data_IF_021019015181
#
_entry.id   IF_021019015181
#
_cell.length_a   1.000
_cell.length_b   1.000
_cell.length_c   1.000
_cell.angle_alpha   90.00
_cell.angle_beta   90.00
_cell.angle_gamma   90.00
#
_symmetry.space_group_name_H-M   'P 1'
#
loop_
_entity.id
_entity.type
_entity.pdbx_description
1 polymer ?
#
# COMPACT_ATOMS: atom_id res chain seq x y z
N UNK A 1 10.49 -6.86 7.07
CA UNK A 1 9.60 -5.67 6.63
C UNK A 1 10.04 -4.95 5.48
N UNK A 2 8.88 -4.32 4.38
CA UNK A 2 9.74 -3.86 3.34
C UNK A 2 10.10 -3.02 3.43
N UNK A 3 11.46 -2.57 2.89
CA UNK A 3 12.39 -1.55 2.55
C UNK A 3 11.41 -0.24 2.56
N UNK A 4 12.15 0.80 3.10
CA UNK A 4 11.42 2.01 3.02
C UNK A 4 12.78 2.94 2.72
N UNK A 5 12.50 4.04 1.16
CA UNK A 5 13.40 4.79 0.99
C UNK A 5 12.98 6.56 1.59
N UNK A 6 13.50 7.14 2.09
CA UNK A 6 13.12 8.71 2.76
C UNK A 6 13.59 9.58 2.06
N UNK A 7 12.84 10.66 2.46
CA UNK A 7 13.59 12.34 1.39
C UNK A 7 13.23 12.82 3.33
N UNK A 8 14.87 13.81 3.48
CA UNK A 8 14.46 14.58 4.55
C UNK A 8 13.61 13.28 5.75
N UNK A 9 14.12 12.22 6.20
CA UNK A 9 13.00 11.32 7.17
C UNK A 9 12.06 10.60 7.22
N UNK A 10 11.39 11.56 5.62
CA UNK A 10 9.75 10.82 5.40
C UNK A 10 9.55 10.61 4.42
N UNK A 11 9.02 9.34 4.48
CA UNK A 11 8.56 8.23 3.24
C UNK A 11 8.68 8.97 1.40
N UNK A 12 9.39 8.35 0.99
CA UNK A 12 8.79 8.81 -0.61
C UNK A 12 7.54 8.89 -1.03
N UNK A 13 7.67 10.25 -1.27
CA UNK A 13 5.56 10.78 -2.36
C UNK A 13 5.99 9.54 -3.64
N UNK A 14 5.96 8.27 -4.11
CA UNK A 14 6.25 7.69 -5.14
C UNK A 14 5.19 8.62 -5.99
N UNK A 15 4.17 9.34 -5.94
CA UNK A 15 2.91 10.06 -7.13
C UNK A 15 3.47 11.46 -7.34
N UNK A 16 4.90 11.66 -6.63
CA UNK A 16 5.18 13.35 -6.77
C UNK A 16 6.95 12.84 -6.39
N UNK A 17 8.08 12.14 -7.28
CA UNK A 17 9.38 10.92 -6.93
C UNK A 17 9.68 13.03 -6.97
N UNK A 18 11.31 12.71 -5.79
CA UNK A 18 12.27 13.11 -6.72
C UNK A 18 13.56 13.35 -7.59
N UNK A 19 13.59 14.05 -8.13
CA UNK A 19 14.39 14.04 -9.00
C UNK A 19 15.71 13.08 -9.00
N UNK A 20 16.11 11.97 -10.13
CA UNK A 20 17.09 11.03 -9.94
C UNK A 20 18.16 11.75 -8.75
N UNK A 21 18.55 12.29 -9.13
CA UNK A 21 19.94 12.88 -8.19
C UNK A 21 19.27 13.69 -6.88
N UNK A 22 18.43 14.02 -6.27
CA UNK A 22 18.30 14.47 -5.24
C UNK A 22 18.85 13.27 -4.02
N UNK A 23 19.43 13.53 -3.13
CA UNK A 23 19.95 13.02 -1.78
C UNK A 23 18.56 12.00 -1.09
N UNK A 24 19.21 11.08 -0.99
CA UNK A 24 17.79 10.04 -0.14
C UNK A 24 18.19 9.25 0.61
N UNK A 25 17.49 8.59 1.56
CA UNK A 25 18.13 7.52 2.56
C UNK A 25 17.41 6.11 2.19
N UNK A 26 18.24 4.81 2.70
CA UNK A 26 17.78 3.47 2.64
C UNK A 26 17.56 3.53 4.27
N UNK A 27 16.10 2.46 4.27
CA UNK A 27 15.98 2.26 5.69
C UNK A 27 16.70 1.60 6.51
N UNK A 28 17.79 0.41 5.64
CA UNK A 28 18.80 -0.60 5.92
C UNK A 28 19.83 0.60 6.37
N UNK A 29 20.42 -0.27 7.39
CA UNK A 29 22.29 0.56 7.81
C UNK A 29 23.33 -0.28 7.30
N UNK A 30 24.62 0.22 7.24
CA UNK A 30 25.43 -0.26 7.21
C UNK A 30 26.04 -1.11 8.44
N UNK A 31 26.78 -2.46 7.81
CA UNK A 31 27.65 -2.76 8.92
C UNK A 31 27.72 -2.36 10.24
N UNK A 32 28.07 -1.16 10.15
CA UNK A 32 28.47 -0.29 11.33
C UNK A 32 27.31 0.57 12.37
N UNK A 33 25.97 -0.13 11.37
CA UNK A 33 24.95 0.78 12.28
C UNK A 33 24.48 2.19 11.54
N UNK A 34 25.38 2.83 10.72
CA UNK A 34 25.62 3.68 9.84
C UNK A 34 24.23 3.65 8.71
N UNK A 35 24.04 5.52 8.45
CA UNK A 35 22.87 5.48 7.47
C UNK A 35 23.41 5.29 6.42
N UNK A 36 22.93 4.77 5.33
CA UNK A 36 22.82 4.71 3.56
C UNK A 36 21.99 5.83 2.94
N UNK A 37 23.10 6.69 2.47
CA UNK A 37 22.56 7.80 1.72
C UNK A 37 23.33 8.01 0.18
N UNK A 38 22.37 8.45 -0.51
CA UNK A 38 23.14 8.10 -2.11
C UNK A 38 21.93 9.07 -3.17
N UNK A 39 22.09 9.54 -4.69
CA UNK A 39 21.18 10.44 -5.03
C UNK A 39 19.75 8.60 -4.55
N UNK A 40 18.34 9.31 -5.43
CA UNK A 40 17.73 8.18 -5.48
C UNK A 40 17.54 7.53 -6.58
N UNK A 41 17.87 7.65 -7.51
CA UNK A 41 18.77 6.41 -8.65
C UNK A 41 19.62 5.00 -8.16
N UNK A 42 20.56 5.63 -7.35
CA UNK A 42 21.58 4.68 -6.65
C UNK A 42 21.17 3.78 -5.28
N UNK A 43 20.31 4.27 -4.61
CA UNK A 43 19.47 4.03 -3.43
C UNK A 43 18.14 3.20 -3.81
N UNK A 44 17.29 3.24 -5.09
CA UNK A 44 16.74 2.89 -5.71
C UNK A 44 16.68 1.67 -6.45
N UNK A 45 18.17 1.64 -7.36
CA UNK A 45 19.12 0.12 -7.22
C UNK A 45 19.26 -0.77 -5.98
N UNK A 46 20.11 -0.15 -5.27
CA UNK A 46 20.41 -0.70 -4.02
C UNK A 46 19.41 -1.47 -3.68
N UNK A 47 17.81 -0.34 -3.45
CA UNK A 47 16.77 -1.75 -2.77
C UNK A 47 16.04 -2.76 -3.96
N UNK A 48 16.18 -2.15 -4.90
CA UNK A 48 16.18 -3.38 -6.07
C UNK A 48 17.01 -4.80 -6.08
N UNK A 49 18.06 -4.28 -5.59
CA UNK A 49 18.89 -5.09 -5.87
C UNK A 49 18.94 -5.84 -4.25
N UNK A 50 18.60 -5.66 -3.28
CA UNK A 50 18.52 -6.20 -2.29
C UNK A 50 17.13 -6.92 -2.11
N UNK A 51 15.89 -6.30 -2.52
CA UNK A 51 14.64 -7.20 -2.83
C UNK A 51 15.27 -8.38 -3.48
N UNK A 52 15.73 -8.30 -4.63
CA UNK A 52 16.29 -9.56 -5.88
C UNK A 52 17.17 -10.46 -5.10
N UNK A 53 18.03 -10.39 -4.23
CA UNK A 53 18.88 -10.67 -2.93
C UNK A 53 18.31 -11.55 -2.43
N UNK A 54 17.36 -10.78 -1.88
CA UNK A 54 16.52 -11.73 -0.90
C UNK A 54 15.31 -13.03 -1.52
N UNK A 55 14.92 -12.56 -3.01
CA UNK A 55 14.30 -13.22 -3.54
C UNK A 55 15.25 -15.07 -4.40
N UNK A 56 16.37 -14.41 -4.29
CA UNK A 56 17.48 -15.37 -5.07
C UNK A 56 18.25 -16.36 -4.34
N UNK A 57 18.45 -15.58 -2.93
CA UNK A 57 19.27 -16.34 -2.16
C UNK A 57 18.66 -16.65 -0.67
N UNK A 58 17.57 -15.81 -0.44
CA UNK A 58 16.86 -15.58 0.78
C UNK A 58 17.85 -15.16 1.74
N UNK A 59 18.65 -14.38 1.32
CA UNK A 59 19.72 -13.41 2.29
C UNK A 59 19.55 -11.83 1.46
N UNK A 60 19.33 -10.96 2.56
CA UNK A 60 19.66 -9.35 2.20
C UNK A 60 21.66 -9.14 2.16
N UNK A 61 21.29 -8.01 1.18
CA UNK A 61 22.72 -7.35 0.84
C UNK A 61 23.42 -6.86 2.14
N UNK A 62 24.47 -6.58 2.29
CA UNK A 62 25.01 -5.93 3.52
C UNK A 62 25.96 -4.70 3.10
N UNK A 63 25.69 -3.64 3.44
CA UNK A 63 27.06 -2.71 2.99
C UNK A 63 28.11 -2.32 4.17
N UNK A 64 29.12 -2.75 3.44
CA UNK A 64 30.62 -2.11 4.26
C UNK A 64 30.72 -0.66 4.21
N UNK A 65 30.82 -0.16 3.27
CA UNK A 65 30.82 1.23 2.69
C UNK A 65 29.68 1.74 2.09
N UNK A 66 28.96 2.74 2.01
CA UNK A 66 28.27 3.25 1.70
C UNK A 66 28.66 4.31 0.58
N UNK A 67 27.60 5.28 0.29
CA UNK A 67 28.28 6.15 -1.17
C UNK A 67 28.42 7.27 -0.01
N UNK A 68 29.20 8.29 -0.65
CA UNK A 68 29.37 9.44 0.19
C UNK A 68 30.09 9.31 1.38
N UNK A 69 30.90 8.29 1.20
CA UNK A 69 31.52 8.01 2.23
C UNK A 69 33.21 8.34 2.34
N UNK A 70 33.59 9.40 3.09
CA UNK A 70 34.86 9.88 3.49
C UNK A 70 35.85 9.50 4.15
N UNK A 71 35.69 8.65 5.58
CA UNK A 71 36.11 8.14 6.62
C UNK A 71 37.41 7.15 5.96
N UNK A 72 37.72 6.54 5.01
CA UNK A 72 38.29 5.45 4.35
C UNK A 72 39.70 6.05 3.71
N UNK A 73 40.65 6.42 3.87
CA UNK A 73 41.90 6.99 3.14
C UNK A 73 42.14 6.07 1.77
N UNK A 74 41.89 4.98 1.66
CA UNK A 74 42.21 4.02 1.04
C UNK A 74 40.84 3.87 -0.28
N UNK A 75 40.05 4.80 -0.02
CA UNK A 75 38.81 4.65 -0.73
C UNK A 75 38.47 6.04 -1.51
N UNK A 76 39.69 7.01 -1.14
CA UNK A 76 39.87 8.21 -1.44
C UNK A 76 39.58 8.53 -2.82
N UNK A 77 38.78 9.28 -3.38
CA UNK A 77 38.38 9.57 -4.80
C UNK A 77 37.59 8.72 -5.53
N UNK A 78 36.81 7.56 -5.05
CA UNK A 78 36.03 6.27 -5.16
C UNK A 78 34.93 6.65 -4.76
N UNK A 79 34.83 6.64 -3.24
CA UNK A 79 33.58 7.02 -2.44
C UNK A 79 32.80 8.34 -1.90
N UNK A 80 33.82 9.02 -2.36
CA UNK A 80 33.41 10.60 -1.89
C UNK A 80 31.96 11.21 -2.44
N UNK A 81 31.50 10.58 -3.79
CA UNK A 81 30.05 10.87 -3.62
C UNK A 81 29.07 9.80 -3.94
N UNK A 82 28.30 9.84 -4.92
CA UNK A 82 27.53 9.23 -4.83
C UNK A 82 27.67 7.67 -6.25
N UNK A 83 27.20 6.58 -6.16
CA UNK A 83 27.34 5.38 -7.19
C UNK A 83 27.98 4.45 -6.51
N UNK A 84 29.20 4.95 -5.97
CA UNK A 84 30.05 3.45 -5.42
C UNK A 84 29.70 3.24 -4.09
N UNK A 85 29.48 2.04 -4.09
CA UNK A 85 29.46 0.80 -2.71
C UNK A 85 30.41 -0.10 -2.55
N UNK A 86 30.46 -0.31 -1.82
CA UNK A 86 31.59 -1.82 -0.86
C UNK A 86 30.19 -3.04 -0.32
N UNK A 87 30.20 -4.04 -0.97
CA UNK A 87 28.70 -4.85 -0.12
C UNK A 87 29.55 -6.17 -0.23
N UNK A 88 28.39 -7.23 0.17
CA UNK A 88 28.69 -8.30 0.25
C UNK A 88 27.07 -8.95 1.04
N UNK A 89 27.03 -10.21 0.17
CA UNK A 89 25.69 -10.93 0.37
C UNK A 89 26.25 -12.32 1.33
N UNK A 90 25.90 -12.26 2.67
CA UNK A 90 26.16 -13.19 3.04
C UNK A 90 26.16 -14.88 2.96
N UNK A 91 26.89 -15.70 3.46
CA UNK A 91 26.89 -17.26 2.49
C UNK A 91 26.76 -17.56 1.18
N UNK A 92 27.28 -16.07 -0.02
CA UNK A 92 26.83 -16.63 -1.56
C UNK A 92 27.95 -16.36 -1.47
N UNK A 93 28.91 -17.16 -2.78
CA UNK A 93 30.48 -16.77 -2.54
C UNK A 93 30.68 -16.00 -3.69
N UNK A 94 31.76 -15.21 -3.55
CA UNK A 94 32.01 -14.04 -4.24
C UNK A 94 31.90 -14.29 -5.79
N UNK A 95 32.60 -14.74 -6.58
CA UNK A 95 32.02 -14.72 -8.25
C UNK A 95 30.80 -15.03 -8.38
N UNK A 96 30.17 -15.97 -7.41
CA UNK A 96 28.64 -15.76 -7.32
C UNK A 96 27.69 -14.22 -7.67
N UNK A 97 28.14 -13.59 -6.54
CA UNK A 97 28.01 -12.24 -6.07
C UNK A 97 28.42 -11.36 -7.15
N UNK A 98 29.63 -11.25 -7.48
CA UNK A 98 29.82 -10.45 -8.50
C UNK A 98 28.79 -10.74 -10.01
N UNK A 99 28.73 -11.58 -10.57
CA UNK A 99 27.79 -11.84 -11.48
C UNK A 99 26.91 -11.77 -11.00
N UNK A 100 25.78 -11.87 -9.92
CA UNK A 100 24.49 -11.68 -9.78
C UNK A 100 24.64 -9.66 -9.53
N UNK A 101 25.68 -9.18 -9.30
CA UNK A 101 25.57 -7.60 -8.95
C UNK A 101 26.11 -6.95 -11.11
N UNK A 102 26.55 -7.60 -11.34
CA UNK A 102 26.78 -7.05 -12.65
C UNK A 102 25.38 -7.55 -13.80
N UNK A 103 24.85 -8.23 -13.55
CA UNK A 103 23.56 -8.83 -13.95
C UNK A 103 22.64 -7.63 -13.57
N UNK A 104 22.82 -6.71 -12.58
CA UNK A 104 21.39 -5.93 -12.36
C UNK A 104 21.79 -4.91 -11.92
N UNK A 105 22.84 -4.32 -12.91
CA UNK A 105 22.49 -3.05 -13.53
C UNK A 105 24.28 -2.31 -12.64
N UNK A 106 24.95 -2.83 -11.99
CA UNK A 106 25.99 -2.68 -11.38
C UNK A 106 27.08 -3.26 -12.22
N UNK A 107 28.17 -1.88 -11.99
CA UNK A 107 29.55 -2.30 -12.61
C UNK A 107 30.72 -2.88 -11.41
N UNK A 108 30.69 -4.38 -10.83
CA UNK A 108 30.98 -5.11 -10.23
C UNK A 108 32.89 -5.72 -10.42
N UNK A 109 33.00 -5.32 -8.85
CA UNK A 109 34.31 -6.12 -8.71
C UNK A 109 34.79 -7.28 -7.76
N UNK A 110 35.12 -8.28 -7.59
CA UNK A 110 35.47 -8.80 -6.36
C UNK A 110 37.11 -8.72 -5.83
N UNK A 111 37.20 -7.89 -4.84
CA UNK A 111 38.32 -7.52 -4.26
C UNK A 111 38.35 -8.56 -3.20
N UNK A 112 39.71 -8.58 -3.28
CA UNK A 112 40.34 -9.85 -2.27
C UNK A 112 41.84 -9.47 -1.59
N UNK A 113 41.58 -10.41 -0.66
CA UNK A 113 43.24 -10.10 0.61
C UNK A 113 44.47 -10.39 -0.60
N UNK A 114 45.88 -9.72 -0.22
CA UNK A 114 45.79 -8.97 0.84
C UNK A 114 45.70 -7.36 0.50
N UNK A 115 45.16 -7.13 -0.56
CA UNK A 115 45.69 -5.61 -0.95
C UNK A 115 44.35 -5.00 -0.28
N UNK A 116 43.10 -5.81 -0.25
CA UNK A 116 41.49 -5.56 0.04
C UNK A 116 40.80 -6.72 0.96
N UNK A 117 39.63 -5.75 1.82
CA UNK A 117 39.26 -7.18 2.33
C UNK A 117 38.21 -8.07 1.37
N UNK A 118 37.73 -9.24 1.69
CA UNK A 118 37.09 -9.53 0.67
C UNK A 118 35.43 -8.79 0.72
N UNK A 119 35.76 -8.06 -0.53
CA UNK A 119 34.07 -7.66 -0.67
C UNK A 119 33.78 -7.69 -1.96
N UNK A 120 32.68 -7.13 -2.68
CA UNK A 120 32.40 -6.36 -3.91
C UNK A 120 32.28 -4.94 -3.88
N UNK A 121 33.49 -4.34 -4.64
CA UNK A 121 33.14 -3.01 -4.82
C UNK A 121 32.18 -2.92 -5.95
N UNK A 122 31.21 -2.25 -6.03
CA UNK A 122 30.30 -1.70 -7.34
C UNK A 122 30.11 -0.17 -6.99
N UNK A 123 29.50 0.20 -8.50
CA UNK A 123 29.41 1.38 -9.24
C UNK A 123 27.99 1.43 -9.64
N UNK A 124 27.27 2.47 -9.24
CA UNK A 124 25.99 2.08 -9.99
C UNK A 124 25.55 2.29 -11.66
N UNK A 125 25.69 1.64 -12.53
CA UNK A 125 25.46 2.26 -13.90
C UNK A 125 24.64 3.48 -14.36
N UNK A 126 25.00 4.52 -14.77
CA UNK A 126 24.36 5.76 -15.11
C UNK A 126 23.21 5.05 -16.50
N UNK A 127 22.22 5.63 -16.71
CA UNK A 127 21.44 5.59 -18.27
C UNK A 127 22.72 5.81 -19.43
N UNK A 128 22.57 5.39 -20.38
CA UNK A 128 23.73 5.65 -21.59
C UNK A 128 23.01 6.55 -22.64
N UNK A 129 23.89 7.56 -22.47
CA UNK A 129 23.48 8.78 -23.79
C UNK A 129 23.89 8.28 -24.84
N UNK A 130 24.82 7.52 -24.88
CA UNK A 130 25.39 7.08 -26.48
C UNK A 130 26.91 7.53 -26.63
N UNK A 131 27.41 8.68 -26.44
CA UNK A 131 28.08 8.99 -27.22
C UNK A 131 29.54 8.60 -26.27
N UNK A 132 29.57 9.15 -24.79
CA UNK A 132 30.83 8.38 -24.05
C UNK A 132 30.55 7.91 -22.93
N UNK A 133 31.08 6.74 -22.55
CA UNK A 133 30.92 5.64 -21.33
C UNK A 133 30.69 6.89 -20.36
N UNK A 134 32.31 7.61 -20.19
CA UNK A 134 32.78 8.13 -19.14
C UNK A 134 32.04 9.24 -18.67
N UNK A 135 30.98 10.01 -19.57
CA UNK A 135 30.37 11.01 -19.45
C UNK A 135 29.05 11.34 -19.10
N UNK A 136 28.10 10.63 -18.90
CA UNK A 136 27.22 9.77 -18.68
C UNK A 136 26.78 10.37 -17.22
N UNK A 137 27.37 9.82 -16.57
CA UNK A 137 27.16 10.83 -15.24
C UNK A 137 27.00 12.13 -15.43
N UNK A 138 28.10 12.56 -15.52
CA UNK A 138 27.69 14.30 -15.72
C UNK A 138 26.40 14.64 -16.76
N UNK A 139 26.26 14.14 -17.93
CA UNK A 139 25.39 14.50 -18.64
C UNK A 139 23.64 14.20 -17.66
N UNK A 140 23.51 13.13 -17.33
CA UNK A 140 22.24 12.99 -16.43
C UNK A 140 22.46 13.51 -14.58
N UNK A 141 23.56 14.09 -14.68
CA UNK A 141 23.57 15.23 -13.53
C UNK A 141 24.12 14.92 -11.75
N UNK A 142 24.73 13.48 -12.13
CA UNK A 142 25.37 12.69 -10.92
C UNK A 142 26.31 12.80 -10.75
N UNK A 143 26.84 12.98 -9.46
CA UNK A 143 28.03 13.38 -9.15
C UNK A 143 29.03 12.54 -8.51
N UNK A 144 30.13 11.78 -9.14
CA UNK A 144 30.72 10.61 -8.73
C UNK A 144 32.19 10.57 -8.63
N UNK A 145 32.61 9.79 -7.59
CA UNK A 145 33.96 10.07 -7.24
C UNK A 145 35.00 9.96 -8.67
N UNK A 146 35.98 10.80 -8.14
CA UNK A 146 37.07 10.77 -9.67
C UNK A 146 37.88 9.85 -10.34
N UNK A 147 37.28 8.75 -9.27
CA UNK A 147 38.21 7.37 -9.95
C UNK A 147 36.90 6.42 -10.43
N UNK A 148 35.49 6.60 -10.46
CA UNK A 148 34.38 6.05 -11.02
C UNK A 148 34.20 6.32 -12.52
N UNK A 149 34.24 7.80 -12.78
CA UNK A 149 34.35 8.48 -14.20
C UNK A 149 35.55 8.93 -15.09
N UNK A 150 36.49 9.50 -14.15
CA UNK A 150 37.64 9.54 -14.52
C UNK A 150 37.54 11.43 -14.41
N UNK A 151 36.59 11.51 -13.47
CA UNK A 151 36.20 12.70 -13.15
C UNK A 151 35.45 13.91 -13.93
N UNK A 152 34.69 13.09 -15.19
CA UNK A 152 33.75 14.15 -15.90
C UNK A 152 33.05 15.05 -15.49
N UNK A 153 32.33 13.92 -14.04
CA UNK A 153 30.89 14.73 -13.19
C UNK A 153 31.68 15.86 -12.22
N UNK A 154 33.03 16.24 -12.12
CA UNK A 154 33.59 16.94 -11.09
C UNK A 154 34.07 17.98 -12.24
N UNK A 155 34.98 17.45 -13.16
CA UNK A 155 35.88 18.78 -13.63
C UNK A 155 35.35 19.25 -15.37
N UNK A 156 34.54 18.39 -15.83
CA UNK A 156 34.47 18.67 -17.03
C UNK A 156 35.07 17.81 -18.00
N UNK A 157 36.12 17.14 -17.85
CA UNK A 157 36.96 16.59 -18.09
C UNK A 157 37.70 15.29 -17.81
N UNK A 158 38.36 14.48 -18.11
CA UNK A 158 38.47 13.01 -17.82
C UNK A 158 40.30 13.15 -17.62
N UNK A 159 40.69 13.29 -16.38
CA UNK A 159 42.12 13.84 -15.98
C UNK A 159 42.59 12.61 -14.91
N UNK A 160 41.97 11.38 -15.07
CA UNK A 160 41.56 9.83 -14.18
C UNK A 160 41.28 8.59 -15.02
N UNK A 161 42.05 7.39 -14.82
CA UNK A 161 41.71 6.80 -15.13
C UNK A 161 39.95 6.13 -14.56
N UNK A 162 39.21 5.47 -15.63
CA UNK A 162 37.81 5.49 -14.74
C UNK A 162 37.09 4.12 -15.01
N UNK A 163 36.91 3.61 -13.92
CA UNK A 163 36.22 2.32 -13.25
C UNK A 163 35.51 2.00 -15.07
N UNK A 164 34.77 2.62 -15.02
CA UNK A 164 33.23 2.29 -15.74
C UNK A 164 33.72 2.29 -16.80
N UNK A 165 34.83 2.76 -17.59
CA UNK A 165 36.02 2.58 -18.94
C UNK A 165 36.51 0.90 -19.16
N UNK A 166 36.77 0.76 -17.82
CA UNK A 166 37.49 -0.30 -17.50
C UNK A 166 36.40 -1.34 -17.21
N UNK A 167 35.10 -1.57 -16.80
CA UNK A 167 34.18 -2.15 -16.39
C UNK A 167 33.57 -2.59 -17.96
N UNK A 168 33.36 -1.55 -18.94
CA UNK A 168 33.08 -2.23 -20.32
C UNK A 168 33.90 -2.69 -20.98
N UNK A 169 35.24 -2.33 -20.93
CA UNK A 169 36.30 -2.81 -21.34
C UNK A 169 36.96 -4.18 -20.77
N UNK A 170 35.98 -5.04 -19.76
CA UNK A 170 35.98 -6.08 -19.06
C UNK A 170 37.34 -6.49 -18.16
N UNK A 171 37.57 -5.00 -17.70
CA UNK A 171 38.80 -5.20 -17.17
C UNK A 171 38.89 -5.02 -15.62
N UNK A 172 39.76 -5.26 -14.59
CA UNK A 172 39.54 -5.43 -13.17
C UNK A 172 39.49 -4.33 -12.68
N UNK A 173 39.45 -3.10 -13.00
CA UNK A 173 39.03 -1.54 -12.36
C UNK A 173 39.73 -1.12 -11.48
N UNK A 174 41.20 -1.51 -11.84
CA UNK A 174 42.23 -1.22 -10.75
C UNK A 174 42.94 -0.13 -11.94
N UNK A 175 44.51 0.76 -11.26
CA UNK A 175 44.93 1.31 -12.16
C UNK A 175 45.79 0.60 -12.88
N UNK A 176 45.75 -0.46 -12.88
CA UNK A 176 46.86 -1.29 -14.05
C UNK A 176 45.62 -1.92 -15.04
N UNK A 177 44.85 -2.36 -14.86
CA UNK A 177 43.58 -2.07 -15.61
C UNK A 177 43.95 -3.62 -16.36
N UNK A 178 44.21 -4.45 -15.68
CA UNK A 178 44.39 -6.23 -15.99
C UNK A 178 43.00 -6.70 -16.32
N UNK A 179 43.04 -7.48 -17.61
CA UNK A 179 41.47 -8.07 -17.94
C UNK A 179 41.29 -8.98 -17.04
N UNK A 180 39.64 -8.60 -16.65
CA UNK A 180 39.18 -9.98 -15.70
C UNK A 180 38.55 -10.57 -16.31
N UNK A 181 39.02 -11.72 -15.88
CA UNK A 181 38.74 -13.67 -16.18
C UNK A 181 36.90 -13.63 -16.03
N UNK A 182 36.39 -13.45 -14.81
CA UNK A 182 34.96 -12.86 -14.36
C UNK A 182 34.13 -12.70 -15.71
N UNK A 183 33.29 -13.29 -15.32
CA UNK A 183 31.73 -13.79 -16.41
C UNK A 183 31.36 -11.80 -16.17
N UNK A 184 30.70 -11.41 -17.51
CA UNK A 184 30.30 -10.17 -17.93
C UNK A 184 29.09 -10.37 -18.75
N UNK A 185 28.00 -9.38 -18.32
CA UNK A 185 27.16 -9.48 -19.45
C UNK A 185 27.36 -9.67 -20.57
N UNK A 186 26.09 -10.69 -21.89
CA UNK A 186 26.86 -10.03 -23.25
C UNK A 186 25.98 -9.13 -23.87
N UNK A 187 25.36 -7.91 -22.97
CA UNK A 187 24.84 -6.65 -22.95
C UNK A 187 24.95 -6.19 -21.83
N UNK A 188 25.81 -4.83 -21.41
CA UNK A 188 25.99 -4.03 -20.29
C UNK A 188 24.63 -3.63 -20.34
N UNK A 189 24.47 -2.60 -21.31
CA UNK A 189 23.24 -1.89 -21.27
C UNK A 189 22.07 -2.83 -21.10
N UNK A 190 21.90 -3.82 -21.56
CA UNK A 190 20.84 -4.56 -20.89
C UNK A 190 20.26 -4.50 -19.80
N UNK A 191 21.47 -4.46 -18.48
CA UNK A 191 21.19 -4.44 -17.34
C UNK A 191 21.20 -3.24 -16.62
N UNK A 192 21.26 -2.01 -17.12
CA UNK A 192 20.92 -0.91 -16.57
C UNK A 192 19.69 -0.65 -15.75
N UNK A 193 20.02 -0.14 -14.67
CA UNK A 193 18.52 -0.13 -13.75
C UNK A 193 17.22 0.97 -14.57
N UNK A 194 16.14 0.71 -15.05
CA UNK A 194 15.27 1.47 -15.10
C UNK A 194 14.48 2.18 -13.84
N UNK A 195 14.65 3.47 -13.94
CA UNK A 195 14.19 3.89 -12.19
C UNK A 195 12.81 4.21 -12.81
N UNK A 196 12.56 4.58 -14.11
CA UNK A 196 11.13 5.01 -13.78
C UNK A 196 9.76 3.83 -14.02
N UNK A 197 10.38 2.50 -14.43
CA UNK A 197 9.36 1.14 -13.93
C UNK A 197 9.44 1.11 -12.92
N UNK A 198 10.78 1.33 -11.77
CA UNK A 198 10.87 1.21 -10.16
C UNK A 198 9.85 2.10 -9.99
N UNK A 199 9.58 3.05 -10.28
CA UNK A 199 8.64 4.48 -9.37
C UNK A 199 7.11 4.16 -9.64
N UNK A 200 7.15 3.59 -10.90
CA UNK A 200 5.53 3.08 -11.56
C UNK A 200 5.70 1.79 -10.40
N UNK A 201 6.19 1.06 -10.13
CA UNK A 201 6.27 -0.10 -9.54
C UNK A 201 5.93 0.21 -7.56
N UNK A 202 6.17 1.41 -7.52
CA UNK A 202 5.88 1.83 -6.06
C UNK A 202 5.01 2.74 -6.04
N UNK A 203 4.82 3.34 -7.11
CA UNK A 203 3.37 4.21 -7.14
C UNK A 203 2.26 2.93 -6.98
N UNK A 204 1.51 3.38 -5.65
CA UNK A 204 -0.24 2.33 -5.75
C UNK A 204 -0.94 2.65 -6.70
N UNK A 205 -0.94 1.16 -7.77
CA UNK A 205 -1.69 1.40 -8.93
C UNK A 205 -3.06 1.28 -8.37
N UNK A 206 -3.95 2.17 -8.10
CA UNK A 206 -5.06 2.63 -8.08
C UNK A 206 -6.20 2.28 -9.23
N UNK A 207 -6.08 0.24 -8.55
CA UNK A 207 -6.91 -0.41 -8.80
C UNK A 207 -8.06 -0.08 -8.95
N UNK A 208 -9.18 0.78 -9.46
CA UNK A 208 -10.58 0.63 -9.18
C UNK A 208 -10.67 -0.81 -9.07
N UNK A 209 -11.66 -0.87 -7.93
CA UNK A 209 -11.79 -2.61 -7.67
C UNK A 209 -12.57 -2.61 -8.74
N UNK A 210 -12.93 -3.81 -9.30
CA UNK A 210 -13.73 -4.89 -9.99
C UNK A 210 -15.10 -4.72 -9.41
N UNK A 211 -15.89 -4.28 -10.20
CA UNK A 211 -17.32 -4.11 -9.66
C UNK A 211 -17.62 -4.88 -8.55
N UNK A 212 -18.57 -4.18 -7.93
CA UNK A 212 -18.90 -4.76 -6.86
C UNK A 212 -20.38 -4.03 -6.09
N UNK A 213 -21.35 -4.87 -5.93
CA UNK A 213 -22.74 -4.65 -4.66
C UNK A 213 -22.48 -4.57 -3.45
N UNK A 214 -23.29 -3.80 -2.93
CA UNK A 214 -23.18 -3.80 -1.56
C UNK A 214 -24.49 -3.49 -1.16
N UNK A 215 -25.55 -4.28 -0.46
CA UNK A 215 -26.73 -4.41 -0.09
C UNK A 215 -26.83 -3.44 1.51
N UNK A 216 -27.62 -2.94 2.15
CA UNK A 216 -27.88 -2.57 3.13
C UNK A 216 -29.40 -2.48 3.80
N UNK A 217 -29.55 -3.10 5.00
CA UNK A 217 -31.28 -2.84 5.65
C UNK A 217 -30.81 -2.82 7.30
N UNK A 218 -31.54 -2.15 7.41
CA UNK A 218 -32.11 -2.18 8.96
C UNK A 218 -33.43 -3.15 9.59
N UNK A 219 -32.91 -4.06 9.78
CA UNK A 219 -33.90 -5.58 10.36
C UNK A 219 -34.52 -4.53 11.20
N UNK A 220 -34.96 -3.23 12.09
CA UNK A 220 -35.79 -3.28 12.87
C UNK A 220 -35.78 -4.11 13.73
N UNK A 221 -35.45 -4.43 14.83
CA UNK A 221 -35.41 -5.88 15.62
C UNK A 221 -36.28 -6.24 16.13
N UNK A 222 -37.21 -5.88 16.37
CA UNK A 222 -38.57 -6.30 17.24
C UNK A 222 -39.63 -6.11 16.57
N UNK A 223 -40.48 -7.09 17.20
CA UNK A 223 -41.62 -8.37 16.90
C UNK A 223 -42.75 -6.76 17.62
N UNK A 224 -42.24 -5.69 17.43
CA UNK A 224 -42.96 -4.66 18.50
C UNK A 224 -44.18 -3.69 17.98
N UNK A 225 -44.67 -3.61 16.98
CA UNK A 225 -46.10 -3.15 16.70
C UNK A 225 -47.02 -4.01 16.80
N UNK A 226 -48.25 -4.01 17.14
CA UNK A 226 -49.27 -4.42 16.88
C UNK A 226 -49.58 -4.44 15.34
N UNK A 227 -50.28 -5.76 14.80
CA UNK A 227 -50.02 -6.07 13.57
C UNK A 227 -49.00 -5.84 12.64
N UNK A 228 -47.59 -5.98 13.32
CA UNK A 228 -46.64 -6.43 12.17
C UNK A 228 -46.19 -7.58 12.42
N UNK A 229 -45.81 -8.04 11.02
CA UNK A 229 -45.18 -9.52 11.00
C UNK A 229 -44.27 -9.01 12.04
N UNK A 230 -44.16 -10.85 12.19
CA UNK A 230 -42.60 -11.25 13.05
C UNK A 230 -41.64 -10.61 12.25
N UNK A 231 -40.52 -10.89 12.70
CA UNK A 231 -38.90 -11.29 12.06
C UNK A 231 -38.70 -12.64 11.96
N UNK A 232 -39.07 -13.70 12.15
CA UNK A 232 -39.61 -14.77 11.50
C UNK A 232 -40.05 -14.77 10.44
N UNK A 233 -41.13 -14.25 10.19
CA UNK A 233 -42.08 -14.29 9.22
C UNK A 233 -41.55 -13.56 8.17
N UNK A 234 -40.64 -12.32 8.61
CA UNK A 234 -39.92 -11.81 7.66
C UNK A 234 -38.79 -11.90 6.97
N UNK A 235 -37.81 -12.36 7.95
CA UNK A 235 -36.52 -12.92 7.67
C UNK A 235 -36.42 -13.53 6.43
N UNK A 236 -37.06 -14.66 5.95
CA UNK A 236 -37.24 -15.51 4.60
C UNK A 236 -37.08 -14.28 3.44
N UNK A 237 -37.67 -13.66 3.59
CA UNK A 237 -38.30 -12.54 2.42
C UNK A 237 -37.16 -11.67 2.85
N UNK A 238 -36.51 -11.11 3.61
CA UNK A 238 -35.05 -10.46 3.52
C UNK A 238 -34.48 -11.00 3.04
N UNK A 239 -33.70 -12.15 3.49
CA UNK A 239 -32.88 -12.77 2.93
C UNK A 239 -32.94 -13.47 1.54
N UNK A 240 -34.11 -13.74 0.65
CA UNK A 240 -33.85 -13.77 -0.67
C UNK A 240 -33.63 -12.59 -1.45
N UNK A 241 -34.59 -11.23 -0.87
CA UNK A 241 -34.36 -10.15 -1.54
C UNK A 241 -32.70 -9.67 -1.33
N UNK A 242 -32.32 -9.77 -0.05
CA UNK A 242 -30.42 -9.75 -0.24
C UNK A 242 -29.51 -10.28 -0.60
N UNK A 243 -30.54 -11.48 -0.89
CA UNK A 243 -29.05 -12.77 -1.98
C UNK A 243 -29.45 -12.75 -3.22
N UNK A 244 -30.51 -12.24 -3.77
CA UNK A 244 -30.52 -12.31 -5.06
C UNK A 244 -29.56 -11.45 -5.93
N UNK A 245 -29.64 -12.38 -7.33
CA UNK A 245 -28.07 -11.39 -8.11
C UNK A 245 -26.94 -11.92 -7.19
N UNK A 246 -26.96 -12.13 -6.11
CA UNK A 246 -25.70 -12.51 -5.14
C UNK A 246 -24.77 -11.17 -5.16
N UNK A 247 -25.08 -10.18 -4.35
CA UNK A 247 -23.83 -9.19 -4.26
C UNK A 247 -22.88 -9.62 -3.58
N UNK A 248 -21.92 -8.95 -3.46
CA UNK A 248 -20.89 -9.14 -3.09
C UNK A 248 -20.62 -8.86 -1.73
N UNK A 249 -21.50 -7.82 -0.89
CA UNK A 249 -21.34 -7.22 0.17
C UNK A 249 -22.72 -6.96 0.86
N UNK A 250 -22.99 -7.46 1.70
CA UNK A 250 -24.19 -7.27 2.41
C UNK A 250 -23.98 -7.41 4.06
N UNK A 251 -24.88 -5.33 4.66
CA UNK A 251 -24.74 -5.25 5.39
C UNK A 251 -26.24 -4.60 6.61
N UNK A 252 -26.09 -5.36 7.78
CA UNK A 252 -26.91 -5.17 8.36
C UNK A 252 -27.27 -4.62 9.35
N UNK A 253 -28.21 -3.70 10.33
CA UNK A 253 -28.45 -3.05 11.79
C UNK A 253 -29.57 -3.85 12.28
N UNK A 254 -29.94 -3.90 13.50
CA UNK A 254 -30.42 -4.05 14.37
C UNK A 254 -30.43 -5.80 14.77
N UNK A 255 -29.49 -6.52 14.42
CA UNK A 255 -29.31 -8.01 14.80
C UNK A 255 -29.01 -8.47 15.96
N UNK A 256 -30.21 -8.51 16.84
CA UNK A 256 -30.54 -8.44 18.07
C UNK A 256 -29.29 -9.70 18.11
N UNK A 257 -28.28 -10.38 19.68
CA UNK A 257 -27.71 -11.53 19.89
C UNK A 257 -28.48 -12.98 20.05
N UNK A 258 -29.82 -13.12 19.48
CA UNK A 258 -30.80 -14.12 19.66
C UNK A 258 -30.97 -14.52 18.14
N UNK A 259 -30.77 -13.63 17.06
CA UNK A 259 -31.19 -13.61 16.05
C UNK A 259 -29.73 -14.18 14.97
N UNK A 260 -28.74 -14.04 16.01
CA UNK A 260 -27.47 -14.29 14.87
C UNK A 260 -27.16 -15.87 14.21
N UNK A 261 -27.68 -16.43 15.01
CA UNK A 261 -27.57 -18.12 15.16
C UNK A 261 -28.37 -17.98 13.06
N UNK A 262 -29.54 -17.74 13.08
CA UNK A 262 -30.53 -17.63 12.21
C UNK A 262 -30.44 -17.07 10.83
N UNK A 263 -29.69 -15.68 11.20
CA UNK A 263 -28.84 -14.76 10.12
C UNK A 263 -27.67 -15.12 9.57
N UNK A 264 -27.09 -15.74 10.66
CA UNK A 264 -25.49 -16.85 10.09
C UNK A 264 -26.18 -18.03 8.90
N UNK A 265 -26.90 -18.66 9.43
CA UNK A 265 -27.06 -19.88 8.81
C UNK A 265 -28.09 -19.53 7.50
N UNK A 266 -29.08 -18.38 7.52
CA UNK A 266 -29.73 -18.13 6.13
C UNK A 266 -28.46 -17.45 5.14
N UNK A 267 -27.37 -16.94 5.43
CA UNK A 267 -27.21 -16.26 4.75
C UNK A 267 -25.42 -17.26 4.09
N UNK A 268 -25.02 -18.43 5.12
CA UNK A 268 -24.04 -19.44 4.92
C UNK A 268 -25.11 -20.64 3.31
N UNK A 269 -26.52 -21.01 4.12
CA UNK A 269 -27.30 -21.31 2.86
C UNK A 269 -27.40 -20.74 1.73
N UNK A 270 -27.57 -19.73 1.55
CA UNK A 270 -27.39 -18.76 0.43
C UNK A 270 -25.87 -18.16 -0.16
N UNK A 271 -25.15 -18.79 0.24
CA UNK A 271 -23.54 -18.89 -0.56
C UNK A 271 -22.69 -17.81 0.24
N UNK A 272 -23.00 -17.36 1.34
CA UNK A 272 -22.24 -16.11 2.24
C UNK A 272 -21.59 -16.57 3.38
N UNK A 273 -20.20 -16.10 3.88
CA UNK A 273 -19.74 -16.11 4.78
C UNK A 273 -20.37 -14.84 5.79
N UNK A 274 -20.33 -15.19 7.13
CA UNK A 274 -20.72 -13.75 7.53
C UNK A 274 -19.60 -13.19 8.98
N UNK A 275 -18.73 -12.58 8.39
CA UNK A 275 -17.14 -12.53 9.09
C UNK A 275 -17.42 -11.40 10.20
N UNK A 276 -18.18 -10.75 10.23
CA UNK A 276 -19.12 -9.79 11.44
C UNK A 276 -20.70 -9.89 12.01
N UNK A 277 -20.58 -10.68 13.09
CA UNK A 277 -22.09 -10.46 13.99
C UNK A 277 -22.08 -10.15 15.09
N UNK A 278 -22.14 -9.02 15.41
CA UNK A 278 -21.57 -8.47 16.76
C UNK A 278 -22.50 -7.09 16.67
N UNK A 279 -22.73 -6.76 18.17
CA UNK A 279 -23.46 -5.53 19.07
C UNK A 279 -24.43 -4.86 17.84
N UNK A 280 -25.34 -5.87 17.35
CA UNK A 280 -26.40 -5.25 16.09
C UNK A 280 -25.94 -4.66 14.74
N UNK A 281 -24.49 -5.22 14.85
CA UNK A 281 -23.89 -5.17 13.45
C UNK A 281 -24.13 -6.55 12.74
N UNK A 282 -24.52 -6.43 11.81
CA UNK A 282 -23.91 -8.08 10.54
C UNK A 282 -23.42 -7.64 9.42
N UNK A 283 -21.77 -8.17 9.02
CA UNK A 283 -21.42 -8.28 7.47
C UNK A 283 -21.31 -9.23 6.70
N UNK A 284 -21.82 -9.60 5.86
CA UNK A 284 -22.14 -10.83 5.39
C UNK A 284 -21.25 -10.30 4.05
N UNK A 285 -20.37 -11.60 3.76
CA UNK A 285 -19.67 -11.11 1.95
C UNK A 285 -19.84 -12.50 1.39
N UNK A 286 -19.64 -12.89 0.22
CA UNK A 286 -19.73 -14.32 -1.10
C UNK A 286 -18.84 -14.83 -0.65
N UNK A 287 -19.39 -16.93 -0.52
CA UNK A 287 -18.25 -17.29 -0.18
C UNK A 287 -16.93 -17.37 -1.08
N UNK A 288 -16.01 -17.46 -0.56
CA UNK A 288 -14.56 -17.35 -1.29
C UNK A 288 -13.97 -15.85 -0.92
N UNK A 289 -14.51 -14.96 -0.70
CA UNK A 289 -13.83 -14.26 -0.21
C UNK A 289 -13.14 -13.97 0.88
N UNK A 290 -11.73 -13.35 0.32
CA UNK A 290 -10.89 -13.31 1.11
C UNK A 290 -10.85 -12.19 2.71
N UNK A 291 -10.57 -12.47 3.58
CA UNK A 291 -10.90 -11.77 5.06
C UNK A 291 -9.83 -11.71 5.89
N UNK A 292 -9.75 -10.09 6.20
CA UNK A 292 -8.18 -10.18 6.77
C UNK A 292 -8.36 -9.25 8.31
N UNK A 293 -9.68 -8.91 8.31
CA UNK A 293 -9.95 -8.52 9.47
C UNK A 293 -11.70 -8.05 9.97
N UNK A 294 -12.13 -7.99 10.81
CA UNK A 294 -13.28 -8.29 11.09
C UNK A 294 -13.47 -7.58 12.67
N UNK A 295 -14.24 -6.83 13.02
CA UNK A 295 -14.31 -6.17 14.34
C UNK A 295 -15.46 -4.99 14.73
N UNK A 296 -16.02 -5.19 15.67
CA UNK A 296 -16.63 -4.80 16.31
C UNK A 296 -16.21 -3.51 17.44
N UNK A 297 -16.15 -2.22 17.41
CA UNK A 297 -15.99 -1.54 18.11
C UNK A 297 -16.84 -0.38 18.75
N UNK A 298 -16.85 -0.76 19.87
CA UNK A 298 -18.08 0.62 20.83
C UNK A 298 -17.55 1.96 21.04
N UNK A 299 -18.24 2.84 20.43
CA UNK A 299 -17.88 4.45 20.46
C UNK A 299 -17.49 5.28 21.59
N UNK A 300 -16.86 5.92 21.89
CA UNK A 300 -16.58 6.30 23.18
C UNK A 300 -17.64 7.12 23.34
N UNK A 301 -17.63 7.60 24.88
CA UNK A 301 -18.90 8.30 25.68
C UNK A 301 -19.43 9.68 24.81
N UNK A 302 -18.18 10.57 24.47
CA UNK A 302 -18.82 11.65 23.87
C UNK A 302 -19.85 11.60 22.95
N UNK A 303 -19.62 10.38 21.97
CA UNK A 303 -20.14 10.14 20.84
C UNK A 303 -21.72 9.09 20.77
N UNK A 304 -21.76 8.94 22.51
CA UNK A 304 -22.83 7.73 22.79
C UNK A 304 -24.02 8.44 23.26
N UNK A 305 -25.33 8.09 23.12
CA UNK A 305 -26.52 8.38 23.33
C UNK A 305 -26.56 7.73 24.37
N UNK A 306 -27.37 8.13 25.82
CA UNK A 306 -27.90 7.35 26.96
C UNK A 306 -28.73 5.97 26.46
N UNK A 307 -28.43 5.76 25.70
CA UNK A 307 -28.97 4.12 25.40
C UNK A 307 -28.70 3.43 25.62
N UNK A 308 -28.84 1.88 24.36
CA UNK A 308 -28.11 1.07 24.04
C UNK A 308 -26.19 1.55 23.85
N UNK A 309 -25.36 1.07 23.54
CA UNK A 309 -24.04 1.25 23.36
C UNK A 309 -23.92 1.34 21.83
N UNK A 310 -23.89 2.04 21.08
CA UNK A 310 -23.32 2.48 19.39
C UNK A 310 -22.58 2.15 19.61
N UNK A 311 -22.17 0.60 18.40
CA UNK A 311 -20.91 0.27 17.74
C UNK A 311 -20.50 0.61 16.22
N UNK A 312 -19.27 0.84 15.62
CA UNK A 312 -19.13 0.52 14.61
C UNK A 312 -18.02 -1.09 14.37
N UNK A 313 -19.03 -1.53 13.41
CA UNK A 313 -18.74 -2.57 12.62
C UNK A 313 -17.23 -2.66 11.72
N UNK A 314 -16.56 -3.07 11.28
CA UNK A 314 -15.72 -2.64 10.42
C UNK A 314 -15.10 -4.50 9.84
N UNK A 315 -15.06 -4.76 8.41
CA UNK A 315 -14.67 -5.92 7.58
C UNK A 315 -13.26 -5.01 6.61
N UNK A 316 -12.72 -6.01 6.65
CA UNK A 316 -11.38 -6.01 5.09
C UNK A 316 -11.50 -7.31 4.80
N UNK A 317 -12.29 -6.69 3.25
CA UNK A 317 -12.03 -8.13 2.80
C UNK A 317 -11.46 -7.78 1.25
N UNK A 318 -11.24 -8.82 0.42
CA UNK A 318 -11.18 -8.87 -1.11
C UNK A 318 -11.47 -9.07 -1.85
N UNK A 319 -12.74 -8.17 -2.10
CA UNK A 319 -13.60 -8.30 -3.57
C UNK A 319 -12.81 -8.04 -4.64
N UNK A 320 -13.43 -9.09 -5.38
CA UNK A 320 -13.08 -8.73 -6.95
C UNK A 320 -12.20 -8.31 -7.30
N UNK A 321 -10.65 -9.28 -6.65
CA UNK A 321 -9.58 -9.43 -6.50
C UNK A 321 -8.83 -7.93 -5.91
N UNK A 322 -9.23 -6.84 -5.36
CA UNK A 322 -8.80 -6.13 -4.90
C UNK A 322 -9.43 -5.62 -3.33
N UNK A 323 -8.37 -5.29 -2.23
CA UNK A 323 -9.14 -4.91 -0.60
C UNK A 323 -9.82 -3.78 -0.65
N UNK A 324 -11.33 -3.95 -0.13
CA UNK A 324 -12.17 -2.99 0.51
C UNK A 324 -12.53 -2.93 1.63
N UNK A 325 -12.56 -2.00 2.22
CA UNK A 325 -13.32 -1.82 3.92
C UNK A 325 -14.69 -1.74 3.91
N UNK A 326 -15.60 -2.46 4.53
CA UNK A 326 -16.64 -2.32 4.72
C UNK A 326 -17.23 -2.12 6.17
N UNK A 327 -18.05 -0.80 6.59
CA UNK A 327 -18.04 -0.31 7.29
C UNK A 327 -20.03 -0.35 7.42
N UNK A 328 -20.25 -0.95 9.17
CA UNK A 328 -21.79 -1.01 9.52
C UNK A 328 -21.69 -0.66 10.44
N UNK A 329 -23.01 0.02 10.61
CA UNK A 329 -22.97 1.12 11.97
C UNK A 329 -24.64 1.88 12.01
N UNK A 330 -25.01 1.92 13.54
CA UNK A 330 -26.51 1.96 13.33
C UNK A 330 -26.22 3.40 14.39
N UNK A 331 -26.97 4.78 14.34
CA UNK A 331 -27.04 5.87 14.75
C UNK A 331 -28.20 6.39 15.99
N UNK A 332 -28.23 6.89 16.83
CA UNK A 332 -28.76 7.28 17.99
C UNK A 332 -30.31 7.78 17.07
N UNK A 333 -31.53 6.97 17.41
CA UNK A 333 -32.75 7.08 17.08
C UNK A 333 -33.61 8.06 17.40
N UNK A 334 -33.32 8.81 18.65
CA UNK A 334 -33.49 10.12 19.49
C UNK A 334 -33.49 11.29 18.91
N UNK A 335 -34.63 11.95 19.00
CA UNK A 335 -34.49 13.54 18.50
C UNK A 335 -34.71 14.54 19.20
N UNK A 336 -34.34 15.79 18.22
CA UNK A 336 -33.66 17.21 18.79
C UNK A 336 -32.53 17.46 18.96
N UNK A 337 -31.94 18.34 19.00
CA UNK A 337 -30.77 19.12 18.82
C UNK A 337 -29.69 18.48 19.27
N UNK A 338 -29.85 18.02 20.57
CA UNK A 338 -28.35 17.22 21.59
C UNK A 338 -28.23 16.06 20.63
N UNK A 339 -29.32 15.02 20.37
CA UNK A 339 -29.38 14.18 19.37
C UNK A 339 -28.48 13.81 18.13
N UNK A 340 -28.96 15.41 17.13
CA UNK A 340 -28.65 15.74 16.05
C UNK A 340 -27.28 15.90 16.16
N UNK A 341 -26.51 16.56 17.44
CA UNK A 341 -24.80 16.66 17.77
C UNK A 341 -24.29 15.73 18.27
N UNK A 342 -24.86 14.50 18.67
CA UNK A 342 -24.44 13.05 19.03
C UNK A 342 -24.54 12.35 17.24
N UNK A 343 -25.53 12.42 17.01
CA UNK A 343 -25.18 11.74 15.55
C UNK A 343 -23.95 12.11 14.75
N UNK A 344 -23.58 13.27 14.67
CA UNK A 344 -22.62 14.32 13.66
C UNK A 344 -21.64 13.53 14.54
N UNK A 345 -21.03 13.47 15.88
CA UNK A 345 -19.90 12.75 16.46
C UNK A 345 -19.49 11.31 16.41
N UNK A 346 -21.31 10.12 16.11
CA UNK A 346 -21.02 9.18 15.53
C UNK A 346 -20.52 9.20 14.13
N UNK A 347 -21.22 9.73 13.26
CA UNK A 347 -20.45 9.82 11.82
C UNK A 347 -19.05 10.64 12.15
N UNK A 348 -18.84 11.32 12.40
CA UNK A 348 -16.81 11.64 13.15
C UNK A 348 -16.15 10.80 13.35
N UNK A 349 -16.52 9.92 14.15
CA UNK A 349 -15.64 8.56 14.58
C UNK A 349 -16.17 7.56 14.18
N UNK A 350 -16.99 7.07 13.00
CA UNK A 350 -16.99 5.92 12.37
C UNK A 350 -16.10 6.51 10.96
N UNK A 351 -16.01 7.78 10.96
CA UNK A 351 -14.91 7.98 9.91
C UNK A 351 -13.56 7.71 10.50
N UNK A 352 -13.31 8.53 11.42
CA UNK A 352 -11.88 8.47 12.36
C UNK A 352 -11.91 6.78 12.11
N UNK A 353 -12.55 5.80 12.31
CA UNK A 353 -11.97 4.02 12.85
C UNK A 353 -11.77 3.54 11.25
N UNK A 354 -13.01 4.21 10.56
CA UNK A 354 -12.49 4.16 8.89
C UNK A 354 -10.90 4.37 8.44
N UNK A 355 -10.50 5.35 8.47
CA UNK A 355 -8.96 6.09 8.48
C UNK A 355 -8.10 5.07 8.95
N UNK A 356 -8.61 5.14 10.63
CA UNK A 356 -7.39 4.56 11.44
C UNK A 356 -7.26 2.79 10.25
N UNK A 357 -8.15 2.22 10.55
CA UNK A 357 -7.98 1.15 9.56
C UNK A 357 -6.56 0.71 8.30
N UNK A 358 -7.50 2.07 7.75
CA UNK A 358 -6.36 2.12 6.18
C UNK A 358 -5.41 2.34 6.59
N UNK A 359 -4.70 3.45 7.46
CA UNK A 359 -3.36 3.49 7.87
C UNK A 359 -2.63 2.14 8.46
N UNK A 360 -3.51 1.45 9.28
CA UNK A 360 -2.63 0.20 9.71
C UNK A 360 -2.86 -1.11 9.20
N UNK A 361 -3.82 -0.50 7.96
CA UNK A 361 -3.28 -1.80 6.82
C UNK A 361 -3.84 -1.27 5.24
N UNK A 362 -2.47 -0.56 4.92
CA UNK A 362 -2.32 0.25 4.06
C UNK A 362 -3.41 0.27 2.98
N UNK A 363 -3.97 1.24 2.77
CA UNK A 363 -5.10 1.09 1.22
C UNK A 363 -4.73 2.38 0.31
N UNK A 364 -4.72 2.79 -0.95
CA UNK A 364 -4.29 3.24 -1.28
C UNK A 364 -6.11 3.72 -2.11
N UNK A 365 -6.08 5.47 -1.96
CA UNK A 365 -7.53 6.17 -1.94
C UNK A 365 -8.35 5.19 -1.06
N UNK A 366 -8.32 5.08 0.05
CA UNK A 366 -9.29 4.71 1.20
C UNK A 366 -10.12 4.75 1.34
N UNK A 367 -10.46 5.97 1.23
CA UNK A 367 -12.18 6.71 1.14
C UNK A 367 -12.64 6.37 -0.24
N UNK A 368 -12.49 5.82 -1.45
CA UNK A 368 -12.78 4.99 -2.79
C UNK A 368 -12.56 3.71 -2.10
N UNK A 369 -12.39 2.95 -1.38
CA UNK A 369 -12.49 1.88 -1.38
C UNK A 369 -13.33 1.25 -0.21
N UNK A 370 -13.65 2.23 0.70
CA UNK A 370 -14.70 1.86 2.11
C UNK A 370 -16.44 2.69 1.53
N UNK A 371 -16.55 1.68 2.09
CA UNK A 371 -18.70 1.64 1.55
C UNK A 371 -18.86 1.50 3.24
N UNK A 372 -19.97 2.34 3.39
CA UNK A 372 -19.99 2.71 4.86
C UNK A 372 -22.49 2.57 4.83
N UNK A 373 -22.63 1.21 5.00
CA UNK A 373 -24.07 0.63 5.10
C UNK A 373 -24.30 1.23 6.64
N UNK A 374 -25.24 2.06 6.84
CA UNK A 374 -25.81 2.44 7.98
C UNK A 374 -27.08 2.69 8.25
N UNK A 375 -27.92 3.08 9.11
CA UNK A 375 -28.95 4.10 9.74
C UNK A 375 -28.62 4.99 10.40
N UNK A 376 -28.60 5.95 9.69
CA UNK A 376 -28.21 7.68 9.96
C UNK A 376 -29.61 8.22 10.92
N UNK A 377 -30.47 7.62 11.31
CA UNK A 377 -31.42 8.23 12.06
C UNK A 377 -32.17 9.75 11.51
N UNK A 378 -31.06 10.39 10.84
CA UNK A 378 -30.95 11.97 10.33
C UNK A 378 -31.46 12.27 8.84
N UNK A 379 -32.23 12.85 8.46
CA UNK A 379 -31.80 13.23 7.14
C UNK A 379 -31.30 14.06 6.29
N UNK A 380 -30.49 14.64 6.52
CA UNK A 380 -29.38 15.62 6.21
C UNK A 380 -28.34 16.10 6.89
N UNK A 381 -28.91 16.57 7.90
CA UNK A 381 -27.85 16.73 9.20
C UNK A 381 -26.45 16.77 9.47
N UNK A 382 -26.52 14.97 9.48
CA UNK A 382 -25.07 14.12 9.68
C UNK A 382 -24.44 14.01 8.44
N UNK A 383 -25.25 13.72 7.69
CA UNK A 383 -24.59 14.27 5.86
C UNK A 383 -23.55 15.31 5.33
N UNK A 384 -24.11 16.50 5.70
CA UNK A 384 -23.22 17.54 5.45
C UNK A 384 -22.46 17.75 6.35
N UNK A 385 -22.65 17.74 7.89
CA UNK A 385 -21.56 17.93 8.37
C UNK A 385 -20.58 16.94 9.22
N UNK A 386 -20.82 15.48 8.65
CA UNK A 386 -19.48 14.33 9.03
C UNK A 386 -19.37 13.89 7.71
N UNK A 387 -20.21 13.27 7.11
CA UNK A 387 -19.62 12.25 6.03
C UNK A 387 -19.11 13.61 4.73
N UNK A 388 -19.80 14.29 4.02
CA UNK A 388 -19.46 14.96 3.23
C UNK A 388 -18.01 15.92 3.30
N UNK A 389 -17.78 16.84 3.68
CA UNK A 389 -16.36 17.15 4.72
C UNK A 389 -15.43 16.29 4.52
N UNK A 390 -15.54 14.70 5.13
CA UNK A 390 -14.31 13.74 4.96
C UNK A 390 -14.70 13.19 3.83
N UNK A 391 -15.17 13.79 2.45
CA UNK A 391 -15.24 13.39 0.94
C UNK A 391 -16.32 11.97 0.74
N UNK A 392 -17.10 11.63 1.73
CA UNK A 392 -18.17 10.65 1.40
C UNK A 392 -19.25 11.20 1.27
N UNK A 393 -19.58 10.75 -0.31
CA UNK A 393 -20.89 11.42 -0.48
C UNK A 393 -21.95 10.05 -0.48
N UNK A 394 -23.32 10.37 -0.04
CA UNK A 394 -24.22 9.17 0.20
C UNK A 394 -24.61 8.75 -1.41
N UNK A 395 -23.86 7.31 -1.65
CA UNK A 395 -23.85 6.34 -2.57
C UNK A 395 -26.20 6.13 -2.97
N UNK A 396 -26.53 5.66 -2.30
CA UNK A 396 -27.58 5.39 -1.65
C UNK A 396 -28.17 5.97 -0.57
N UNK A 397 -29.91 6.67 -0.50
CA UNK A 397 -31.00 6.98 0.70
C UNK A 397 -32.02 6.71 0.51
N UNK A 398 -32.33 5.71 1.49
CA UNK A 398 -34.05 6.05 1.46
C UNK A 398 -34.78 6.31 3.10
N UNK A 399 -35.03 7.02 2.66
CA UNK A 399 -35.55 7.58 4.39
C UNK A 399 -34.46 7.47 6.12
N UNK A 400 -34.29 6.54 6.63
CA UNK A 400 -33.01 6.69 7.67
C UNK A 400 -32.19 5.98 7.29
N UNK A 401 -31.92 5.22 5.93
CA UNK A 401 -30.90 4.06 5.37
C UNK A 401 -30.29 4.76 4.66
N UNK A 402 -28.42 4.21 4.41
CA UNK A 402 -27.58 5.19 3.37
C UNK A 402 -26.45 4.32 3.36
N UNK A 403 -26.00 4.41 2.41
CA UNK A 403 -24.61 4.03 1.72
C UNK A 403 -23.70 4.92 1.19
N UNK A 404 -22.25 4.85 2.56
CA UNK A 404 -21.75 6.25 1.91
C UNK A 404 -20.76 5.87 1.23
N UNK A 405 -19.85 6.20 0.40
CA UNK A 405 -18.76 6.48 -0.30
C UNK A 405 -17.82 6.86 -0.93
N UNK A 406 -16.19 7.09 -1.06
CA UNK A 406 -15.91 8.70 -1.74
C UNK A 406 -16.31 7.93 -3.14
N UNK A 407 -16.69 6.84 -3.57
CA UNK A 407 -16.47 6.44 -5.04
C UNK A 407 -18.04 6.52 -5.94
N UNK A 408 -17.83 7.32 -6.63
CA UNK A 408 -18.97 7.14 -7.31
C UNK A 408 -19.94 6.03 -7.56
N UNK A 409 -21.32 5.85 -7.13
CA UNK A 409 -22.17 4.77 -7.41
C UNK A 409 -21.95 4.74 -9.16
N UNK A 410 -21.91 3.17 -9.87
CA UNK A 410 -22.60 3.06 -10.97
C UNK A 410 -24.11 2.89 -11.55
N UNK A 411 -24.69 2.62 -10.57
CA UNK A 411 -26.14 2.11 -9.71
C UNK A 411 -26.68 2.24 -8.63
N UNK A 412 -27.31 2.74 -8.13
CA UNK A 412 -28.24 2.64 -6.81
C UNK A 412 -29.74 2.47 -7.10
N UNK A 413 -30.20 1.53 -6.29
CA UNK A 413 -31.89 1.05 -6.43
C UNK A 413 -32.48 0.96 -4.92
N UNK A 414 -33.42 0.84 -4.62
CA UNK A 414 -34.16 0.94 -3.24
C UNK A 414 -34.86 -0.26 -3.75
N UNK A 415 -34.65 -1.48 -2.75
CA UNK A 415 -35.53 -2.22 -3.28
C UNK A 415 -36.62 -2.69 -2.22
N UNK A 416 -37.34 -2.65 -2.78
CA UNK A 416 -39.36 -2.58 -1.62
C UNK A 416 -39.36 -4.24 -1.43
N UNK A 417 -39.15 -4.46 -0.48
CA UNK A 417 -39.51 -5.72 0.20
C UNK A 417 -40.91 -6.39 0.85
N UNK A 418 -41.50 -7.40 0.73
CA UNK A 418 -42.50 -7.92 1.70
C UNK A 418 -42.47 -7.44 3.10
N UNK A 419 -41.20 -7.59 3.40
CA UNK A 419 -41.35 -7.08 4.89
C UNK A 419 -41.06 -5.54 5.44
N UNK A 420 -41.70 -4.74 4.32
CA UNK A 420 -42.21 -3.41 5.02
C UNK A 420 -41.09 -2.77 5.18
N UNK A 421 -39.88 -2.86 5.15
CA UNK A 421 -38.53 -2.44 5.11
C UNK A 421 -37.79 -2.23 3.91
N UNK A 422 -37.18 -0.95 2.97
CA UNK A 422 -36.76 -0.70 1.65
C UNK A 422 -34.91 -1.59 1.84
N UNK A 423 -34.48 -2.34 1.45
CA UNK A 423 -33.07 -2.64 1.11
C UNK A 423 -32.47 -1.62 0.26
N UNK A 424 -31.13 -0.70 0.70
CA UNK A 424 -30.85 0.52 0.08
C UNK A 424 -29.47 -0.57 -0.93
N UNK A 425 -29.16 -0.42 -2.31
CA UNK A 425 -28.11 -1.29 -2.79
C UNK A 425 -27.45 -0.31 -3.59
N UNK A 426 -26.34 -0.22 -3.86
CA UNK A 426 -25.37 0.30 -4.77
C UNK A 426 -24.22 -0.13 -5.39
N UNK A 427 -24.17 -0.45 -6.77
CA UNK A 427 -23.00 -0.90 -7.64
C UNK A 427 -21.95 -0.07 -7.65
N UNK A 428 -20.49 -0.36 -7.46
CA UNK A 428 -19.60 0.51 -7.85
C UNK A 428 -18.25 -0.14 -8.71
N UNK A 429 -18.13 0.82 -9.69
CA UNK A 429 -17.48 0.64 -11.08
C UNK A 429 -17.03 1.41 -12.15
N UNK A 430 -16.65 0.98 -13.16
CA UNK A 430 -16.08 1.80 -14.53
C UNK A 430 -16.93 0.64 -16.07
N UNK A 431 -18.12 1.79 -16.27
CA UNK A 431 -18.83 1.24 -17.07
C UNK A 431 -18.03 -0.02 -17.98
#
# INVERSE_FOLDING_TARGET
MMSVLTLAGSPINWAKPPKSTTRVMWSRRDMYGRKVTGSLWTIALLDRTDALSVKKFGRHLVVIQPPFNTGVKASAGTHDYDACLDVYIPGVTWGTQEKFFRANGWGAYWRRPPLFGNHIHMFALPPREGKSIADDYRVFGFKVGKFVDGGWSLYGRKPYGAQIDAYYAHRDGLARNYRDTHWFPSSIESTIFDLRSYIRSKVPVVRTVRWYEHRHLNTWGDDGIEGSRTLDARRPFMLTALTSGKPEVITLNEVRPSQVAQWREGFTKAGYIVPLASAGNLVAVLKGTEVTYAKSVTMPSYAQGGGRKETVGRVRAKINGSWAQIVVTHFDFRRGAKFDAIRVQQGKYTIKLAASLARYRPMSNWKTRTSIGLTENSNTWVRDTAFKPAGFNPAVKSSLNAIYSGRAARSNKIISTRSNYPIIAVTYGKK
#
